data_IF_115607568008
#
_entry.id   IF_115607568008
#
_cell.length_a   1.000
_cell.length_b   1.000
_cell.length_c   1.000
_cell.angle_alpha   90.00
_cell.angle_beta   90.00
_cell.angle_gamma   90.00
#
_symmetry.space_group_name_H-M   'P 1'
#
loop_
_entity.id
_entity.type
_entity.pdbx_description
1 polymer ?
#
# COMPACT_ATOMS: atom_id res chain seq x y z
N UNK A 1 63.76 25.51 -71.51
CA UNK A 1 63.40 24.97 -69.52
C UNK A 1 62.27 25.80 -69.45
N UNK A 2 61.21 25.08 -68.54
CA UNK A 2 60.35 24.32 -68.29
C UNK A 2 59.46 23.95 -68.07
N UNK A 3 59.02 23.13 -68.92
CA UNK A 3 57.11 22.08 -68.73
C UNK A 3 55.67 22.88 -67.43
N UNK A 4 54.73 23.61 -68.20
CA UNK A 4 53.77 23.42 -67.68
C UNK A 4 53.20 21.96 -67.42
N UNK A 5 53.20 21.58 -66.16
CA UNK A 5 51.86 20.30 -66.01
C UNK A 5 51.78 20.63 -64.35
N UNK A 6 50.55 20.31 -63.74
CA UNK A 6 49.95 19.32 -63.15
C UNK A 6 50.39 19.41 -61.74
N UNK A 7 49.54 19.42 -60.51
CA UNK A 7 49.15 19.15 -59.25
C UNK A 7 47.61 20.40 -58.56
N UNK A 8 46.91 19.80 -59.20
CA UNK A 8 46.20 18.86 -58.32
C UNK A 8 46.69 18.76 -56.56
N UNK A 9 46.01 19.26 -55.71
CA UNK A 9 45.03 18.52 -54.42
C UNK A 9 44.89 19.33 -53.33
N UNK A 10 44.05 19.27 -52.83
CA UNK A 10 44.23 19.07 -51.36
C UNK A 10 43.81 20.44 -51.07
N UNK A 11 42.43 21.01 -50.05
CA UNK A 11 42.01 20.57 -49.00
C UNK A 11 42.15 21.80 -48.02
N UNK A 12 41.55 22.56 -47.35
CA UNK A 12 41.81 23.12 -46.26
C UNK A 12 40.56 24.39 -46.30
N UNK A 13 39.79 23.40 -45.24
CA UNK A 13 38.89 24.95 -44.56
C UNK A 13 38.14 26.30 -45.10
N UNK A 14 36.85 26.23 -44.77
CA UNK A 14 36.15 27.41 -44.27
C UNK A 14 34.99 26.70 -44.34
N UNK A 15 34.05 26.09 -43.23
CA UNK A 15 33.66 26.35 -41.99
C UNK A 15 32.41 27.43 -42.26
N UNK A 16 31.63 27.38 -42.52
CA UNK A 16 30.37 27.70 -42.37
C UNK A 16 29.27 27.64 -41.88
N UNK A 17 28.91 27.47 -40.24
CA UNK A 17 28.20 27.28 -39.55
C UNK A 17 26.42 27.81 -40.26
N UNK A 18 25.66 26.93 -40.14
CA UNK A 18 24.61 27.40 -39.91
C UNK A 18 23.70 25.97 -38.52
N UNK A 19 24.19 26.49 -37.57
CA UNK A 19 23.18 26.21 -36.46
C UNK A 19 21.74 26.60 -36.41
N UNK A 20 20.99 25.77 -37.45
CA UNK A 20 19.32 25.64 -37.67
C UNK A 20 19.22 24.96 -36.11
N UNK A 21 19.24 26.36 -35.07
CA UNK A 21 18.41 25.91 -33.69
C UNK A 21 16.40 25.47 -33.54
N UNK A 22 17.10 24.13 -33.86
CA UNK A 22 14.98 23.21 -33.42
C UNK A 22 14.55 23.84 -31.83
N UNK A 23 13.89 24.50 -31.60
CA UNK A 23 13.31 24.93 -30.53
C UNK A 23 12.61 23.52 -30.18
N UNK A 24 12.85 22.90 -29.32
CA UNK A 24 11.97 21.70 -28.89
C UNK A 24 11.20 21.92 -27.03
N UNK A 25 10.01 22.10 -27.99
CA UNK A 25 9.42 22.48 -26.34
C UNK A 25 9.14 21.12 -25.68
N UNK A 26 8.98 21.39 -24.40
CA UNK A 26 8.93 20.51 -23.49
C UNK A 26 7.66 20.11 -23.58
N UNK A 27 7.39 18.74 -23.93
CA UNK A 27 5.53 17.85 -23.87
C UNK A 27 5.61 17.94 -22.20
N UNK A 28 4.87 18.96 -21.74
CA UNK A 28 4.74 18.61 -20.29
C UNK A 28 3.55 17.20 -20.78
N UNK A 29 4.21 16.22 -19.83
CA UNK A 29 3.43 15.05 -19.77
C UNK A 29 2.79 15.35 -18.64
N UNK A 30 1.55 15.88 -19.16
CA UNK A 30 0.33 15.71 -18.23
C UNK A 30 -0.16 13.86 -17.43
N UNK A 31 0.52 13.74 -16.22
CA UNK A 31 0.22 12.50 -15.66
C UNK A 31 -1.13 12.22 -15.76
N UNK A 32 -1.92 11.67 -16.61
CA UNK A 32 -3.49 11.26 -16.49
C UNK A 32 -3.50 10.71 -15.06
N UNK A 33 -3.89 11.08 -14.49
CA UNK A 33 -4.60 10.73 -12.87
C UNK A 33 -5.92 10.17 -13.55
N UNK A 34 -5.28 8.85 -13.98
CA UNK A 34 -6.61 7.99 -14.71
C UNK A 34 -7.66 7.76 -13.35
N UNK A 35 -8.73 7.88 -13.24
CA UNK A 35 -10.01 7.66 -12.70
C UNK A 35 -10.08 6.51 -12.53
N UNK A 36 -9.04 6.18 -11.29
CA UNK A 36 -8.86 5.03 -10.41
C UNK A 36 -10.17 5.14 -9.69
N UNK A 37 -10.76 3.99 -8.47
CA UNK A 37 -11.41 4.65 -7.54
C UNK A 37 -10.19 4.45 -6.53
N UNK A 38 -9.61 5.54 -5.99
CA UNK A 38 -8.14 5.72 -5.28
C UNK A 38 -8.42 5.09 -3.90
N UNK A 39 -8.16 3.36 -3.45
CA UNK A 39 -8.71 3.11 -2.54
C UNK A 39 -7.53 3.66 -1.26
N UNK A 40 -8.38 4.62 -0.17
CA UNK A 40 -7.53 5.22 0.34
C UNK A 40 -7.72 4.62 2.51
N UNK A 41 -6.73 5.14 2.97
CA UNK A 41 -6.99 4.44 4.45
C UNK A 41 -8.10 5.18 5.07
N UNK A 42 -8.91 5.79 4.69
CA UNK A 42 -10.41 6.83 5.66
C UNK A 42 -11.58 5.56 5.28
N UNK A 43 -11.65 5.69 4.00
CA UNK A 43 -12.58 4.89 3.29
C UNK A 43 -12.48 3.22 3.26
N UNK A 44 -11.11 2.91 3.20
CA UNK A 44 -11.29 1.36 2.98
C UNK A 44 -10.35 0.53 3.49
N UNK A 45 -9.49 0.97 4.03
CA UNK A 45 -8.63 0.18 4.81
C UNK A 45 -9.04 0.12 6.75
N UNK A 46 -9.25 1.51 6.89
CA UNK A 46 -9.40 2.17 8.80
C UNK A 46 -10.27 1.03 8.94
N UNK A 47 -11.67 0.66 8.18
CA UNK A 47 -12.72 -0.01 8.58
C UNK A 47 -11.75 -1.58 9.15
N UNK A 48 -11.37 -2.23 7.85
CA UNK A 48 -11.01 -3.86 8.01
C UNK A 48 -9.95 -3.60 9.17
N UNK A 49 -8.79 -2.70 9.33
CA UNK A 49 -8.05 -2.57 10.89
C UNK A 49 -8.78 -2.48 12.23
N UNK A 50 -9.84 -1.66 12.10
CA UNK A 50 -10.46 -1.87 12.99
C UNK A 50 -11.47 -2.87 13.61
N UNK A 51 -12.20 -3.57 12.65
CA UNK A 51 -12.64 -4.56 12.86
C UNK A 51 -11.60 -6.17 13.40
N UNK A 52 -10.78 -6.21 12.17
CA UNK A 52 -9.62 -7.37 12.53
C UNK A 52 -8.65 -7.16 13.15
N UNK A 53 -8.33 -5.98 13.16
CA UNK A 53 -6.34 -5.99 13.92
C UNK A 53 -6.61 -4.93 15.23
N UNK A 54 -7.01 -4.18 15.27
CA UNK A 54 -6.82 -3.29 16.98
C UNK A 54 -7.44 -3.97 17.95
N UNK A 55 -8.54 -5.13 17.89
CA UNK A 55 -8.76 -5.71 18.98
C UNK A 55 -7.57 -6.44 19.40
N UNK A 56 -5.94 -6.90 18.52
CA UNK A 56 -4.78 -7.09 19.13
C UNK A 56 -3.75 -6.20 19.08
N UNK A 57 -4.24 -5.22 18.11
CA UNK A 57 -2.96 -3.89 17.76
C UNK A 57 -3.15 -2.58 17.98
N UNK A 58 -3.43 -2.47 19.56
CA UNK A 58 -3.58 -1.59 20.51
C UNK A 58 -3.11 -0.87 21.80
N UNK A 59 -2.54 -0.11 21.85
CA UNK A 59 -1.62 -0.06 23.07
C UNK A 59 -2.48 -0.81 24.67
N UNK A 60 -1.48 -1.26 25.76
CA UNK A 60 -1.89 -2.74 26.17
C UNK A 60 -2.51 -3.51 26.38
N UNK A 61 -1.77 -4.18 24.79
CA UNK A 61 -2.04 -5.15 24.48
C UNK A 61 -0.36 -5.91 23.93
N UNK A 62 -0.08 -7.23 24.04
CA UNK A 62 0.60 -8.12 23.50
C UNK A 62 1.57 -7.59 22.14
N UNK A 63 0.90 -7.19 21.48
CA UNK A 63 0.97 -6.61 19.95
C UNK A 63 2.13 -5.13 20.05
N UNK A 64 3.38 -5.63 19.05
CA UNK A 64 4.43 -4.77 19.60
C UNK A 64 4.32 -3.10 18.87
N UNK A 65 2.90 -3.05 18.09
CA UNK A 65 2.43 -2.22 17.31
C UNK A 65 1.07 -1.73 17.42
N UNK A 66 0.36 -0.89 17.28
CA UNK A 66 -1.24 0.03 17.46
C UNK A 66 -1.09 0.41 16.14
N UNK A 67 -2.47 -0.27 15.57
CA UNK A 67 -3.04 0.26 14.10
C UNK A 67 -3.85 0.94 14.08
N UNK A 68 -4.68 1.88 15.18
CA UNK A 68 -5.55 2.82 15.43
C UNK A 68 -5.71 3.97 14.42
N UNK A 69 -4.27 4.58 13.96
CA UNK A 69 -4.34 5.98 13.27
C UNK A 69 -3.69 5.64 12.06
N UNK A 70 -4.09 6.86 10.96
CA UNK A 70 -3.03 6.57 9.82
C UNK A 70 -1.93 6.14 10.08
N UNK A 71 -1.01 7.45 10.81
CA UNK A 71 0.23 7.90 11.12
C UNK A 71 1.10 6.26 11.59
N UNK A 72 0.01 5.83 12.49
CA UNK A 72 0.94 4.30 12.75
C UNK A 72 0.35 3.47 12.16
N UNK A 73 -0.47 3.17 11.24
CA UNK A 73 -0.57 1.90 10.51
C UNK A 73 0.37 2.33 8.61
N UNK A 74 0.51 3.41 8.69
CA UNK A 74 1.38 3.94 7.22
C UNK A 74 2.84 3.16 7.44
N UNK A 75 3.57 3.11 8.89
CA UNK A 75 4.50 2.74 8.93
C UNK A 75 4.83 1.43 9.16
N UNK A 76 3.56 0.91 8.94
CA UNK A 76 4.08 -0.94 8.68
C UNK A 76 3.20 -1.34 7.51
N UNK A 77 2.86 -0.72 6.44
CA UNK A 77 1.88 -0.95 6.00
C UNK A 77 2.44 -2.23 4.62
N UNK A 78 3.87 -2.07 4.17
CA UNK A 78 4.65 -3.36 3.39
C UNK A 78 4.30 -4.81 4.78
N UNK A 79 4.54 -4.86 5.87
CA UNK A 79 4.88 -5.80 6.49
C UNK A 79 3.20 -5.95 6.45
N UNK A 80 2.01 -5.07 6.54
CA UNK A 80 0.66 -5.72 7.17
C UNK A 80 0.34 -6.41 5.75
N UNK A 81 0.57 -5.75 4.39
CA UNK A 81 0.73 -6.13 3.28
C UNK A 81 0.88 -7.91 3.09
N UNK A 82 2.03 -7.76 3.56
CA UNK A 82 2.95 -9.46 3.92
C UNK A 82 2.20 -10.18 4.62
N UNK A 83 1.43 -9.88 5.76
CA UNK A 83 0.79 -10.59 6.48
C UNK A 83 -0.49 -11.13 6.60
N UNK A 84 -0.91 -10.04 5.84
CA UNK A 84 -2.44 -10.67 5.46
C UNK A 84 -2.19 -11.66 4.07
N UNK A 85 -1.31 -11.10 3.29
CA UNK A 85 -1.23 -12.09 2.13
C UNK A 85 -0.57 -13.62 2.51
N UNK A 86 0.02 -13.94 3.38
CA UNK A 86 0.46 -14.84 3.85
C UNK A 86 -0.60 -15.52 4.88
N UNK A 87 -1.07 -14.91 4.63
CA UNK A 87 -2.46 -15.76 6.15
C UNK A 87 -1.76 -15.85 7.38
N UNK A 88 -0.82 -14.95 7.94
CA UNK A 88 -0.76 -14.97 8.95
C UNK A 88 -1.46 -14.03 10.03
N UNK A 89 -2.17 -13.06 9.41
CA UNK A 89 -2.79 -12.11 9.75
C UNK A 89 -4.22 -11.91 9.43
N UNK A 90 -5.06 -12.00 10.37
CA UNK A 90 -5.19 -11.96 11.70
C UNK A 90 -4.76 -13.64 12.21
N UNK A 91 -4.12 -13.35 13.72
CA UNK A 91 -3.76 -14.82 13.79
C UNK A 91 -4.72 -15.64 14.18
N UNK A 92 -5.17 -17.07 14.04
CA UNK A 92 -5.64 -17.86 13.92
C UNK A 92 -5.64 -19.09 13.50
N UNK A 93 -6.80 -19.63 13.05
CA UNK A 93 -6.55 -21.33 12.54
C UNK A 93 -5.48 -21.02 11.20
N UNK A 94 -4.38 -22.13 11.27
CA UNK A 94 -3.66 -22.58 10.40
C UNK A 94 -3.56 -23.50 10.13
N UNK A 95 -5.27 -23.77 9.01
CA UNK A 95 -5.25 -24.69 8.60
C UNK A 95 -5.48 -24.59 6.74
N UNK A 96 -4.71 -26.21 6.33
CA UNK A 96 -4.86 -25.85 5.38
C UNK A 96 -6.17 -26.18 4.64
N UNK A 97 -6.68 -25.32 3.86
CA UNK A 97 -7.75 -25.32 2.96
C UNK A 97 -7.60 -26.04 1.94
N UNK A 98 -6.44 -26.56 1.18
CA UNK A 98 -6.67 -28.03 0.12
C UNK A 98 -7.42 -29.17 1.09
N UNK A 99 -7.36 -29.29 1.92
CA UNK A 99 -7.47 -30.60 2.87
C UNK A 99 -8.81 -30.65 4.13
N UNK A 100 -9.78 -30.97 4.31
CA UNK A 100 -10.48 -31.11 5.07
C UNK A 100 -11.62 -30.59 5.46
N UNK A 101 -12.22 -30.14 6.38
CA UNK A 101 -13.01 -29.45 6.55
C UNK A 101 -12.80 -27.85 5.68
N UNK A 102 -13.66 -27.26 5.24
CA UNK A 102 -13.07 -25.51 4.90
C UNK A 102 -13.96 -24.62 5.46
N UNK A 103 -15.27 -24.76 5.98
CA UNK A 103 -15.45 -23.62 6.72
C UNK A 103 -15.44 -23.74 8.24
N UNK A 104 -14.71 -23.27 8.68
CA UNK A 104 -15.14 -23.02 10.27
C UNK A 104 -15.63 -22.23 11.08
N UNK A 105 -16.60 -22.19 12.28
CA UNK A 105 -17.69 -21.52 13.00
C UNK A 105 -16.69 -20.60 13.77
N UNK A 106 -16.42 -19.13 13.37
CA UNK A 106 -15.84 -18.38 13.50
C UNK A 106 -14.55 -18.12 13.27
N UNK A 107 -14.48 -18.43 11.90
CA UNK A 107 -12.79 -18.51 11.01
C UNK A 107 -12.46 -16.57 11.26
N UNK A 108 -11.18 -16.21 11.26
CA UNK A 108 -10.64 -15.21 11.75
C UNK A 108 -9.87 -14.48 10.24
N UNK A 109 -9.97 -15.55 9.63
CA UNK A 109 -9.60 -15.33 7.86
C UNK A 109 -10.31 -14.26 6.95
N UNK A 110 -9.17 -13.05 7.11
CA UNK A 110 -9.44 -12.36 5.98
C UNK A 110 -10.37 -12.68 4.65
N UNK A 111 -11.31 -12.11 4.41
CA UNK A 111 -12.02 -12.43 2.60
C UNK A 111 -11.11 -11.91 1.87
N UNK A 112 -11.05 -12.47 0.85
CA UNK A 112 -9.86 -12.07 0.03
C UNK A 112 -10.35 -10.65 -0.84
N UNK A 113 -11.49 -10.12 -0.45
CA UNK A 113 -11.80 -8.21 -1.04
C UNK A 113 -11.26 -7.45 -0.19
N UNK A 114 -10.89 -7.95 1.26
CA UNK A 114 -10.34 -7.24 2.26
C UNK A 114 -8.97 -7.17 1.95
N UNK A 115 -8.62 -8.63 2.19
CA UNK A 115 -7.01 -8.54 1.82
C UNK A 115 -6.80 -7.53 0.21
N UNK A 116 -7.22 -7.70 -0.67
CA UNK A 116 -7.09 -7.17 -1.87
C UNK A 116 -7.07 -5.43 -1.73
N UNK A 117 -8.32 -4.94 -0.97
CA UNK A 117 -8.19 -3.19 -0.63
C UNK A 117 -6.96 -3.42 0.44
N UNK A 118 -6.14 -3.73 0.99
CA UNK A 118 -5.25 -3.74 1.55
C UNK A 118 -3.93 -3.51 0.90
N UNK A 119 -4.27 -4.57 -0.41
CA UNK A 119 -2.61 -4.57 -1.04
C UNK A 119 -2.68 -3.25 -2.03
N UNK A 120 -3.94 -3.27 -2.84
CA UNK A 120 -3.90 -1.91 -3.27
C UNK A 120 -3.80 -0.77 -3.07
N UNK A 121 -4.37 -0.16 -1.53
CA UNK A 121 -3.89 0.51 -0.65
C UNK A 121 -2.29 0.99 -0.30
N UNK A 122 -1.87 -0.40 -0.63
CA UNK A 122 0.10 -0.26 -0.17
C UNK A 122 0.95 0.04 -0.89
N UNK A 123 0.23 -0.72 -2.94
CA UNK A 123 0.98 -0.56 -3.90
C UNK A 123 0.94 1.14 -4.62
N UNK A 124 -0.85 1.76 -3.80
CA UNK A 124 -1.07 2.79 -4.30
C UNK A 124 -0.34 3.90 -3.50
N UNK A 125 0.86 3.40 -2.79
CA UNK A 125 1.71 4.40 -1.90
C UNK A 125 1.00 5.33 -0.13
N UNK A 126 -0.01 3.86 -0.02
CA UNK A 126 -1.12 4.15 1.11
C UNK A 126 -1.52 5.86 1.43
N UNK A 127 -1.89 6.12 0.17
CA UNK A 127 -2.79 7.31 0.60
C UNK A 127 -4.22 7.34 1.85
N UNK A 128 -3.78 8.65 2.88
CA UNK A 128 -4.58 8.69 3.78
C UNK A 128 -6.50 8.77 3.63
N UNK A 129 -6.31 9.54 2.28
CA UNK A 129 -7.90 10.01 2.02
C UNK A 129 -8.45 11.29 2.82
N UNK A 130 -9.94 11.09 3.02
CA UNK A 130 -10.62 12.18 3.49
C UNK A 130 -10.91 11.78 5.00
N UNK A 131 -10.56 12.41 6.09
CA UNK A 131 -10.89 11.94 7.60
C UNK A 131 -12.56 12.31 7.72
N UNK A 132 -13.12 12.14 7.46
CA UNK A 132 -15.03 12.49 7.10
C UNK A 132 -15.47 10.91 7.11
N UNK A 133 -14.88 10.00 6.12
CA UNK A 133 -14.86 8.84 5.64
C UNK A 133 -14.51 7.94 6.67
N UNK A 134 -13.96 8.36 7.76
CA UNK A 134 -13.04 7.38 8.76
C UNK A 134 -14.50 6.59 10.26
N UNK A 135 -13.66 5.20 9.65
CA UNK A 135 -15.48 4.73 10.62
C UNK A 135 -15.04 5.31 12.13
N UNK A 136 -16.73 5.43 13.02
CA UNK A 136 -16.58 5.74 14.33
C UNK A 136 -15.66 4.66 14.89
N UNK A 137 -14.91 5.38 15.87
CA UNK A 137 -13.24 4.56 16.56
C UNK A 137 -14.34 3.85 17.59
N UNK A 138 -13.83 2.48 17.99
CA UNK A 138 -14.11 1.69 18.91
C UNK A 138 -13.57 1.76 19.71
N UNK A 139 -14.35 1.75 21.40
CA UNK A 139 -13.91 2.37 22.55
C UNK A 139 -13.37 0.48 22.94
N UNK A 140 -12.61 0.36 23.37
CA UNK A 140 -12.02 -0.97 23.86
C UNK A 140 -11.94 -1.03 25.39
N UNK A 141 -12.59 -2.07 25.74
CA UNK A 141 -12.78 -1.91 27.57
C UNK A 141 -11.01 -2.47 27.69
N UNK A 142 -10.26 -1.84 29.31
CA UNK A 142 -9.22 -2.59 29.44
C UNK A 142 -9.16 -4.08 29.22
N UNK A 143 -8.17 -4.13 28.76
CA UNK A 143 -8.40 -6.41 29.30
C UNK A 143 -8.24 -7.15 30.17
N UNK A 144 -7.73 -6.29 31.38
CA UNK A 144 -8.03 -6.19 32.76
C UNK A 144 -9.50 -6.34 33.33
N UNK A 145 -10.71 -5.78 32.55
CA UNK A 145 -11.60 -5.75 32.91
C UNK A 145 -12.17 -6.89 32.54
N UNK A 146 -12.04 -7.58 31.23
CA UNK A 146 -12.43 -8.47 30.58
C UNK A 146 -12.87 -10.10 31.76
N UNK A 147 -12.48 -10.13 32.82
CA UNK A 147 -12.86 -11.22 33.86
C UNK A 147 -14.24 -11.06 34.77
N UNK A 148 -14.42 -9.35 34.46
CA UNK A 148 -15.30 -8.64 35.40
C UNK A 148 -16.54 -8.85 34.19
N UNK A 149 -16.68 -9.82 33.17
CA UNK A 149 -17.16 -9.37 32.02
C UNK A 149 -18.13 -10.64 32.10
N UNK A 150 -17.29 -11.97 32.64
CA UNK A 150 -17.84 -13.36 32.53
C UNK A 150 -19.24 -13.40 32.88
N UNK A 151 -19.94 -12.48 34.03
CA UNK A 151 -21.30 -12.66 34.44
C UNK A 151 -22.02 -12.08 33.41
N UNK A 152 -21.10 -11.75 32.44
CA UNK A 152 -22.36 -10.73 31.30
C UNK A 152 -22.59 -11.78 30.24
N UNK A 153 -21.70 -11.97 29.53
CA UNK A 153 -21.16 -12.21 28.21
C UNK A 153 -21.14 -14.48 28.18
N UNK A 154 -21.79 -14.26 29.27
CA UNK A 154 -21.80 -16.39 29.38
C UNK A 154 -20.58 -16.95 29.00
N UNK A 155 -19.73 -16.61 28.81
CA UNK A 155 -18.43 -16.67 28.00
C UNK A 155 -17.63 -17.12 28.77
N UNK A 156 -16.76 -18.54 29.31
CA UNK A 156 -15.59 -18.56 29.73
C UNK A 156 -15.54 -19.72 31.07
N UNK A 157 -14.50 -21.16 30.77
CA UNK A 157 -14.63 -21.70 30.00
C UNK A 157 -15.53 -22.96 29.16
#
# INVERSE_FOLDING_TARGET
MSRIKSLQNFWLALIGAVLVGTLSLPTEVDAQSSGTIDVTYSSDVAQILQENCVRCHRPGTAAPMALQSYDEVRRWGRRIQNAVQDGMMPPGWYIDPTVGVQDFKNDPKLPDHEIQAIVEWVEAGMPEGNASDLPEAVEFKPDHEYWALEDEQGWGP
#
